data_IF_401085601738
#
_entry.id   IF_401085601738
#
_cell.length_a   1.000
_cell.length_b   1.000
_cell.length_c   1.000
_cell.angle_alpha   90.00
_cell.angle_beta   90.00
_cell.angle_gamma   90.00
#
_symmetry.space_group_name_H-M   'P 1'
#
loop_
_entity.id
_entity.type
_entity.pdbx_description
1 polymer ?
#
# COMPACT_ATOMS: atom_id res chain seq x y z
N UNK A 1 27.85 4.43 -14.53
CA UNK A 1 27.71 3.96 -13.36
C UNK A 1 28.06 3.92 -12.30
N UNK A 2 27.73 4.10 -10.93
CA UNK A 2 28.45 3.82 -9.40
C UNK A 2 28.53 3.14 -9.45
N UNK A 3 29.71 3.17 -8.45
CA UNK A 3 30.38 1.71 -7.81
C UNK A 3 29.91 1.00 -7.20
N UNK A 4 28.50 1.08 -6.54
CA UNK A 4 27.57 0.31 -5.99
C UNK A 4 26.87 -0.27 -7.09
N UNK A 5 26.93 0.19 -8.32
CA UNK A 5 26.21 -0.44 -8.88
C UNK A 5 27.01 -1.54 -9.72
N UNK A 6 28.17 -1.75 -9.81
CA UNK A 6 29.16 -2.49 -10.42
C UNK A 6 29.28 -3.53 -8.71
N UNK A 7 29.10 -3.26 -7.72
CA UNK A 7 29.16 -4.02 -6.51
C UNK A 7 27.95 -4.83 -6.07
N UNK A 8 26.81 -3.98 -6.30
CA UNK A 8 25.44 -4.80 -6.31
C UNK A 8 24.37 -4.54 -7.29
N UNK A 9 24.58 -5.33 -8.61
CA UNK A 9 24.20 -5.18 -9.61
C UNK A 9 22.50 -5.45 -9.08
N UNK A 10 21.85 -4.73 -10.01
CA UNK A 10 20.30 -4.45 -9.09
C UNK A 10 19.91 -3.53 -8.27
N UNK A 11 20.60 -2.96 -7.42
CA UNK A 11 20.43 -2.12 -6.17
C UNK A 11 19.38 -1.40 -6.29
N UNK A 12 19.68 -0.91 -7.41
CA UNK A 12 18.70 0.85 -7.88
C UNK A 12 17.27 -0.32 -8.28
N UNK A 13 17.28 -1.86 -8.96
CA UNK A 13 15.64 -1.98 -9.34
C UNK A 13 15.20 -2.32 -7.55
N UNK A 14 16.03 -3.29 -7.02
CA UNK A 14 15.57 -3.45 -5.63
C UNK A 14 14.23 -2.08 -4.79
N UNK A 15 15.28 -0.37 -4.90
CA UNK A 15 14.93 0.51 -4.43
C UNK A 15 13.51 0.99 -4.70
N UNK A 16 13.66 0.68 -6.32
CA UNK A 16 12.22 1.00 -7.08
C UNK A 16 11.21 -0.04 -6.98
N UNK A 17 11.69 -1.00 -6.85
CA UNK A 17 10.31 -2.37 -6.00
C UNK A 17 9.99 -1.77 -5.12
N UNK A 18 10.53 -1.57 -3.94
CA UNK A 18 10.59 -0.95 -2.41
C UNK A 18 9.56 0.38 -2.54
N UNK A 19 9.68 1.54 -3.14
CA UNK A 19 8.73 2.39 -3.46
C UNK A 19 7.26 2.00 -3.70
N UNK A 20 6.79 0.85 -4.86
CA UNK A 20 5.85 0.53 -5.22
C UNK A 20 4.66 -0.28 -4.13
N UNK A 21 6.31 -1.01 -3.25
CA UNK A 21 5.55 -1.39 -1.56
C UNK A 21 5.00 -0.31 -0.55
N UNK A 22 5.37 0.64 -0.79
CA UNK A 22 4.92 1.79 -0.19
C UNK A 22 3.36 2.60 -0.79
N UNK A 23 3.69 2.60 -2.44
CA UNK A 23 2.48 3.13 -2.82
C UNK A 23 1.45 2.66 -2.91
N UNK A 24 1.75 1.06 -2.46
CA UNK A 24 0.09 0.41 -2.71
C UNK A 24 -0.55 0.56 -1.55
N UNK A 25 0.01 0.78 -0.01
CA UNK A 25 -0.69 0.79 0.97
C UNK A 25 -1.00 2.22 0.98
N UNK A 26 -0.28 3.06 0.47
CA UNK A 26 -0.92 4.69 0.66
C UNK A 26 -2.35 5.00 -0.65
N UNK A 27 -2.34 4.17 -1.37
CA UNK A 27 -3.52 4.16 -2.29
C UNK A 27 -4.91 3.63 -1.69
N UNK A 28 -4.47 2.34 -1.26
CA UNK A 28 -5.37 1.67 -0.53
C UNK A 28 -5.78 2.37 1.15
N UNK A 29 -4.83 2.60 1.88
CA UNK A 29 -5.32 3.61 2.69
C UNK A 29 -5.83 4.99 2.51
N UNK A 30 -5.61 5.84 1.60
CA UNK A 30 -6.54 6.45 0.64
C UNK A 30 -7.75 6.10 0.24
N UNK A 31 -8.00 5.15 -0.16
CA UNK A 31 -9.39 5.26 -0.45
C UNK A 31 -10.24 4.41 0.72
N UNK A 32 -9.66 3.69 1.91
CA UNK A 32 -10.36 3.29 2.50
C UNK A 32 -10.67 4.56 3.76
N UNK A 33 -10.10 5.44 3.99
CA UNK A 33 -10.51 7.06 4.85
C UNK A 33 -11.78 7.32 4.23
N UNK A 34 -11.29 7.08 2.50
CA UNK A 34 -12.92 8.14 1.46
C UNK A 34 -14.07 7.11 1.89
N UNK A 35 -14.11 6.02 2.77
CA UNK A 35 -15.24 4.60 2.41
C UNK A 35 -15.60 4.58 1.45
N UNK A 36 -15.01 4.04 0.37
CA UNK A 36 -15.73 3.62 -0.44
C UNK A 36 -16.16 2.53 -0.33
N UNK A 37 -17.09 1.61 -1.21
CA UNK A 37 -18.21 1.35 -1.09
C UNK A 37 -17.35 -0.34 -2.08
N UNK A 38 -17.61 -1.17 -1.89
CA UNK A 38 -16.80 -2.70 -2.46
C UNK A 38 -17.85 -2.53 -3.97
N UNK A 39 -18.74 -1.64 -4.17
CA UNK A 39 -19.00 -1.53 -5.82
C UNK A 39 -18.37 -1.02 -6.09
N UNK A 40 -17.84 0.40 -5.51
CA UNK A 40 -16.83 1.13 -6.83
C UNK A 40 -15.37 0.36 -5.89
N UNK A 41 -14.98 0.50 -4.48
CA UNK A 41 -13.66 0.00 -4.45
C UNK A 41 -12.59 -0.20 -5.47
N UNK A 42 -12.71 -1.54 -6.41
CA UNK A 42 -11.93 -2.64 -7.36
C UNK A 42 -11.74 -1.07 -8.28
N UNK A 43 -12.47 -0.37 -8.79
CA UNK A 43 -12.58 0.36 -10.19
C UNK A 43 -11.44 1.41 -9.64
N UNK A 44 -12.26 1.98 -8.24
CA UNK A 44 -11.42 3.42 -8.12
C UNK A 44 -9.69 2.81 -7.89
N UNK A 45 -9.69 2.03 -6.96
CA UNK A 45 -8.30 1.24 -7.19
C UNK A 45 -7.63 1.03 -8.48
N UNK A 46 -7.98 0.70 -8.77
CA UNK A 46 -7.23 -0.11 -10.44
C UNK A 46 -6.67 1.69 -11.12
N UNK A 47 -8.06 2.34 -10.95
CA UNK A 47 -7.85 3.62 -11.89
C UNK A 47 -6.39 4.48 -11.07
N UNK A 48 -6.42 4.73 -9.82
CA UNK A 48 -5.98 5.08 -8.98
C UNK A 48 -4.10 4.44 -9.40
N UNK A 49 -4.18 3.12 -9.57
CA UNK A 49 -2.82 2.92 -9.41
C UNK A 49 -2.38 3.36 -10.66
N UNK A 50 -3.17 3.23 -11.99
CA UNK A 50 -2.63 3.31 -13.40
C UNK A 50 -2.35 5.14 -13.43
N UNK A 51 -3.41 5.81 -12.99
CA UNK A 51 -2.94 7.37 -13.22
C UNK A 51 -1.29 7.49 -11.91
N UNK A 52 -1.37 6.83 -11.11
CA UNK A 52 -0.06 6.78 -10.53
C UNK A 52 1.31 6.05 -11.08
N UNK A 53 0.89 4.83 -11.58
CA UNK A 53 1.99 3.98 -11.80
C UNK A 53 2.75 4.62 -13.13
N UNK A 54 1.43 4.96 -14.09
CA UNK A 54 1.67 5.00 -15.70
C UNK A 54 2.80 6.04 -15.78
N UNK A 55 2.98 7.57 -14.91
CA UNK A 55 4.31 8.29 -14.72
C UNK A 55 5.39 7.87 -14.07
N UNK A 56 5.11 6.54 -13.31
CA UNK A 56 6.61 6.54 -12.64
C UNK A 56 7.45 5.22 -13.52
N UNK A 57 6.18 4.53 -14.31
CA UNK A 57 6.70 3.30 -15.55
C UNK A 57 7.73 4.73 -16.45
N UNK A 58 6.68 5.63 -16.89
CA UNK A 58 7.66 6.41 -18.24
C UNK A 58 9.15 6.64 -17.65
N UNK A 59 9.12 7.18 -16.64
CA UNK A 59 10.16 7.77 -16.07
C UNK A 59 11.39 5.98 -15.40
N UNK A 60 10.84 5.02 -15.09
CA UNK A 60 11.47 3.89 -15.05
C UNK A 60 11.55 3.01 -16.05
N UNK A 61 10.69 3.04 -17.71
CA UNK A 61 11.18 2.53 -18.70
C UNK A 61 12.74 2.45 -19.22
N UNK A 62 13.47 3.96 -18.90
CA UNK A 62 14.46 4.00 -19.08
C UNK A 62 15.57 2.92 -18.13
N UNK A 63 15.15 2.42 -16.70
CA UNK A 63 16.05 1.78 -15.65
C UNK A 63 15.38 -0.08 -16.24
N UNK A 64 14.65 -0.05 -16.95
CA UNK A 64 14.24 -1.46 -17.12
C UNK A 64 13.64 -1.99 -16.04
N UNK A 65 13.01 -1.76 -15.11
CA UNK A 65 12.04 -2.04 -13.81
C UNK A 65 10.85 -2.78 -14.38
N UNK A 66 10.33 -2.52 -14.56
CA UNK A 66 8.83 -3.29 -15.38
C UNK A 66 8.93 -3.31 -17.12
N UNK A 67 9.20 -4.55 -17.19
CA UNK A 67 9.70 -5.03 -18.69
C UNK A 67 9.05 -4.05 -20.02
N UNK A 68 10.03 -3.96 -20.53
CA UNK A 68 9.79 -3.01 -21.89
C UNK A 68 8.83 -3.34 -22.64
N UNK A 69 8.33 -5.00 -22.66
CA UNK A 69 7.73 -5.31 -23.48
C UNK A 69 5.94 -4.90 -22.88
N UNK A 70 5.39 -4.23 -22.19
CA UNK A 70 4.42 -3.97 -21.73
C UNK A 70 3.98 -2.65 -21.74
N UNK A 71 4.36 -2.01 -22.45
CA UNK A 71 4.01 -0.07 -23.13
C UNK A 71 3.14 -0.06 -22.07
N UNK A 72 1.99 0.89 -22.45
CA UNK A 72 1.07 1.29 -21.77
C UNK A 72 -0.12 0.84 -21.34
N UNK A 73 0.50 -0.32 -21.81
CA UNK A 73 -0.65 -1.82 -21.22
C UNK A 73 -0.10 -2.66 -20.19
N UNK A 74 0.10 -2.72 -18.49
CA UNK A 74 0.28 -3.37 -17.71
C UNK A 74 -0.94 -4.10 -17.65
N UNK A 75 -0.52 -5.62 -17.91
CA UNK A 75 -1.33 -6.60 -17.80
C UNK A 75 -1.38 -6.77 -15.75
N UNK A 76 -0.70 -6.19 -15.46
CA UNK A 76 -0.52 -6.48 -13.57
C UNK A 76 -0.01 -5.17 -12.83
N UNK A 77 -0.96 -5.07 -12.03
CA UNK A 77 -0.31 -3.85 -11.33
C UNK A 77 0.56 -4.19 -10.25
N UNK A 78 1.23 -2.98 -9.51
CA UNK A 78 2.10 -2.92 -8.66
C UNK A 78 1.19 -3.84 -7.30
N UNK A 79 0.03 -3.50 -6.95
CA UNK A 79 -0.90 -3.86 -5.91
C UNK A 79 -1.06 -5.96 -6.19
N UNK A 80 -1.29 -6.13 -7.63
CA UNK A 80 -1.27 -7.69 -7.98
C UNK A 80 0.21 -7.98 -7.79
N UNK A 81 1.23 -7.36 -8.00
CA UNK A 81 2.66 -8.49 -8.07
C UNK A 81 2.78 -8.17 -6.90
N UNK A 82 2.67 -7.55 -5.98
CA UNK A 82 3.29 -7.73 -4.50
C UNK A 82 2.60 -7.73 -3.51
N UNK A 83 0.91 -8.07 -3.30
CA UNK A 83 0.40 -8.51 -2.51
C UNK A 83 1.16 -9.34 -1.71
N UNK A 84 1.61 -10.56 -2.45
CA UNK A 84 1.82 -11.74 -1.55
C UNK A 84 3.08 -11.53 -0.55
N UNK A 85 4.07 -10.16 -1.06
CA UNK A 85 5.33 -9.63 -0.29
C UNK A 85 5.05 -8.77 0.40
N UNK A 86 3.63 -7.95 0.93
CA UNK A 86 3.40 -6.99 1.42
C UNK A 86 2.51 -7.99 2.59
N UNK A 87 2.13 -8.76 2.19
CA UNK A 87 1.99 -9.71 3.66
C UNK A 87 3.01 -10.46 4.24
N UNK A 88 4.18 -10.78 3.65
CA UNK A 88 5.15 -11.44 4.41
C UNK A 88 6.17 -10.17 4.71
N UNK A 89 6.05 -9.08 4.69
CA UNK A 89 6.62 -8.19 5.45
C UNK A 89 5.96 -7.33 6.16
N UNK A 90 4.59 -7.90 6.70
CA UNK A 90 3.58 -7.84 7.67
C UNK A 90 3.31 -6.06 7.46
N UNK A 91 3.36 -5.40 6.08
CA UNK A 91 2.38 -4.42 5.32
C UNK A 91 1.20 -4.76 5.55
N UNK A 92 0.84 -5.50 4.90
CA UNK A 92 -0.48 -5.81 4.71
C UNK A 92 -1.13 -6.16 5.71
N UNK A 93 -1.95 -6.14 6.70
CA UNK A 93 -2.38 -7.45 7.82
C UNK A 93 -3.37 -8.02 7.42
N UNK A 94 -4.15 -7.53 6.17
CA UNK A 94 -5.52 -8.29 5.87
C UNK A 94 -5.00 -10.11 5.41
N UNK A 95 -5.41 -10.53 5.66
CA UNK A 95 -5.25 -12.00 5.35
C UNK A 95 -5.96 -12.52 3.93
N UNK A 96 -6.34 -11.42 3.76
CA UNK A 96 -7.53 -11.67 2.42
C UNK A 96 -6.48 -12.00 0.78
N UNK A 97 -6.74 -12.53 0.11
CA UNK A 97 -6.81 -12.91 -1.26
C UNK A 97 -7.04 -10.97 -1.88
N UNK A 98 -6.25 -10.23 -2.63
CA UNK A 98 -6.89 -9.48 -3.35
C UNK A 98 -8.18 -8.93 -3.67
N UNK A 99 -8.98 -10.16 -4.64
CA UNK A 99 -10.33 -9.80 -4.78
C UNK A 99 -11.36 -10.05 -3.56
N UNK A 100 -11.01 -10.93 -2.35
CA UNK A 100 -11.29 -10.72 -1.37
C UNK A 100 -11.85 -9.56 -0.60
N UNK A 101 -10.48 -8.80 -0.26
CA UNK A 101 -9.99 -7.95 0.51
C UNK A 101 -11.29 -6.83 -0.29
N UNK A 102 -11.25 -6.49 -1.70
CA UNK A 102 -12.17 -5.96 -2.54
C UNK A 102 -13.80 -5.68 -2.39
N UNK A 103 -14.45 -7.31 -2.39
CA UNK A 103 -15.18 -7.59 -2.24
C UNK A 103 -15.42 -7.27 -0.19
N UNK A 104 -14.97 -7.64 0.36
CA UNK A 104 -15.23 -7.46 1.67
C UNK A 104 -15.12 -6.23 2.59
N UNK A 105 -14.72 -5.26 1.57
CA UNK A 105 -14.40 -3.67 2.01
C UNK A 105 -15.46 -3.12 3.32
N UNK A 106 -16.52 -3.49 2.99
CA UNK A 106 -17.68 -3.08 3.59
C UNK A 106 -17.97 -3.52 4.76
N UNK A 107 -17.97 -5.39 4.91
CA UNK A 107 -17.20 -5.93 6.17
C UNK A 107 -16.48 -5.10 7.36
N UNK A 108 -15.43 -4.77 6.34
CA UNK A 108 -14.19 -3.82 6.92
C UNK A 108 -14.68 -3.32 7.84
N UNK A 109 -15.45 -1.84 7.22
CA UNK A 109 -16.08 -1.24 7.72
C UNK A 109 -17.00 -1.15 8.73
N UNK A 110 -17.71 -2.19 8.52
CA UNK A 110 -18.75 -2.34 9.52
C UNK A 110 -18.10 -2.84 11.14
N UNK A 111 -17.20 -4.37 10.49
CA UNK A 111 -16.18 -4.20 11.77
C UNK A 111 -14.96 -3.81 12.67
N UNK A 112 -14.81 -2.15 12.00
CA UNK A 112 -14.05 -0.83 12.83
C UNK A 112 -15.31 -0.81 13.68
N UNK A 113 -16.18 -0.22 12.70
CA UNK A 113 -17.39 0.66 14.18
C UNK A 113 -17.61 -0.25 14.65
N UNK A 114 -17.99 -1.01 14.99
CA UNK A 114 -18.45 -2.37 15.96
C UNK A 114 -17.34 -2.03 17.00
N UNK A 115 -16.00 -2.27 16.69
CA UNK A 115 -14.57 -2.01 17.18
C UNK A 115 -15.06 -0.46 18.01
N UNK A 116 -14.85 0.16 17.53
CA UNK A 116 -14.86 1.18 17.96
C UNK A 116 -16.03 1.97 18.92
N UNK A 117 -17.01 1.12 18.69
CA UNK A 117 -18.48 0.96 19.71
C UNK A 117 -17.75 0.22 20.62
N UNK A 118 -17.35 -0.38 21.31
CA UNK A 118 -16.93 -1.63 22.05
C UNK A 118 -15.72 -0.80 22.72
N UNK A 119 -14.78 -0.14 21.72
CA UNK A 119 -13.79 1.16 22.99
C UNK A 119 -14.69 1.91 23.59
N UNK A 120 -15.25 2.59 22.98
CA UNK A 120 -16.38 3.59 23.55
C UNK A 120 -16.80 2.80 24.94
N UNK A 121 -17.78 2.09 25.10
CA UNK A 121 -18.43 1.42 26.02
C UNK A 121 -17.26 0.75 27.05
N UNK A 122 -15.85 0.02 26.61
CA UNK A 122 -15.09 -0.33 27.37
C UNK A 122 -14.28 1.14 27.90
N UNK A 123 -14.22 2.56 27.44
CA UNK A 123 -13.59 3.39 28.49
C UNK A 123 -14.43 4.00 29.29
N UNK A 124 -16.19 3.88 29.22
CA UNK A 124 -17.01 4.53 30.20
C UNK A 124 -16.98 3.05 31.29
N UNK A 125 -16.46 2.31 31.27
CA UNK A 125 -15.91 0.97 32.08
C UNK A 125 -14.96 1.06 32.55
N UNK A 126 -14.01 1.63 32.18
CA UNK A 126 -12.50 1.75 32.56
C UNK A 126 -11.96 0.73 32.62
N UNK A 127 -12.27 -0.14 31.26
CA UNK A 127 -11.67 -1.54 30.26
C UNK A 127 -10.96 -1.41 29.42
N UNK A 128 -9.83 -1.73 29.10
CA UNK A 128 -9.09 -1.34 27.93
C UNK A 128 -9.21 -2.48 26.92
N UNK A 129 -9.56 -2.14 25.87
CA UNK A 129 -9.27 -3.23 24.82
C UNK A 129 -7.64 -3.57 23.94
N UNK A 130 -8.02 -5.12 24.12
CA UNK A 130 -7.05 -5.67 23.77
C UNK A 130 -5.86 -5.15 22.21
N UNK A 131 -4.70 -4.90 22.34
CA UNK A 131 -4.29 -4.30 21.03
C UNK A 131 -4.15 -5.43 19.94
N UNK A 132 -4.31 -6.43 20.30
CA UNK A 132 -4.08 -7.53 19.24
C UNK A 132 -5.96 -7.36 18.38
N UNK A 133 -6.82 -7.01 19.05
CA UNK A 133 -8.42 -7.04 18.54
C UNK A 133 -8.02 -5.88 17.72
N UNK A 134 -7.53 -4.70 17.95
CA UNK A 134 -7.32 -3.45 17.42
C UNK A 134 -6.88 -3.40 16.12
N UNK A 135 -4.92 -4.64 16.10
CA UNK A 135 -4.72 -4.46 14.65
C UNK A 135 -5.59 -5.65 13.76
N UNK A 136 -6.57 -6.63 13.91
CA UNK A 136 -7.04 -7.43 13.48
C UNK A 136 -7.99 -6.79 12.37
N UNK A 137 -8.37 -5.47 12.88
CA UNK A 137 -9.25 -4.93 12.39
C UNK A 137 -8.95 -3.96 11.04
N UNK A 138 -7.66 -3.62 11.01
CA UNK A 138 -6.56 -3.25 10.44
C UNK A 138 -6.29 -3.96 8.88
N UNK A 139 -6.62 -3.25 7.76
CA UNK A 139 -5.93 -3.68 6.50
C UNK A 139 -4.47 -3.61 6.11
N UNK A 140 -3.59 -2.92 6.91
CA UNK A 140 -2.73 -2.06 6.76
C UNK A 140 -1.70 -1.54 7.65
N UNK A 141 -0.89 -1.77 7.78
CA UNK A 141 0.05 -1.53 8.89
C UNK A 141 0.35 0.08 9.57
N UNK A 142 -0.27 0.28 10.75
CA UNK A 142 -1.08 1.82 11.22
C UNK A 142 0.43 2.64 11.03
N UNK A 143 1.80 1.99 11.04
CA UNK A 143 3.18 3.19 11.54
C UNK A 143 3.95 3.23 10.57
N UNK A 144 2.97 3.15 8.96
CA UNK A 144 3.89 3.37 7.76
C UNK A 144 4.04 4.66 7.58
N UNK A 145 5.55 5.45 6.77
CA UNK A 145 5.29 6.55 6.78
C UNK A 145 4.47 7.39 5.70
N UNK A 146 3.74 8.77 6.34
CA UNK A 146 2.91 9.27 5.55
C UNK A 146 3.26 9.49 4.75
N UNK A 147 2.32 9.73 3.68
CA UNK A 147 2.01 9.68 1.75
C UNK A 147 2.58 11.23 1.66
N UNK A 148 2.98 11.72 0.53
CA UNK A 148 3.38 13.06 0.65
C UNK A 148 1.71 13.96 0.68
N UNK A 149 1.49 15.29 1.12
CA UNK A 149 1.27 16.14 1.51
C UNK A 149 -0.05 16.09 -0.15
N UNK A 150 0.77 16.16 -1.22
CA UNK A 150 0.12 16.25 -2.79
C UNK A 150 -0.38 15.03 -2.82
N UNK A 151 -0.24 13.79 -2.23
CA UNK A 151 -0.74 12.48 -2.83
C UNK A 151 -2.06 12.60 -3.01
N UNK A 152 -2.97 11.88 -3.67
CA UNK A 152 -2.23 11.02 -4.81
C UNK A 152 -1.57 12.19 -6.26
N UNK A 153 -1.80 13.16 -5.85
CA UNK A 153 -1.70 14.13 -7.23
C UNK A 153 -0.35 14.05 -7.67
N UNK A 154 0.70 13.78 -6.81
CA UNK A 154 2.35 14.20 -7.26
C UNK A 154 2.76 13.06 -6.57
N UNK A 155 3.63 12.15 -7.51
CA UNK A 155 4.43 11.13 -7.38
C UNK A 155 6.03 11.83 -7.24
N UNK A 156 6.26 11.74 -6.16
CA UNK A 156 8.05 11.76 -6.04
C UNK A 156 8.74 10.85 -5.84
N UNK A 157 9.75 10.37 -6.87
CA UNK A 157 10.39 9.51 -6.88
C UNK A 157 11.59 8.65 -5.34
N UNK A 158 11.71 9.99 -4.99
CA UNK A 158 13.19 10.23 -4.05
C UNK A 158 12.39 9.62 -2.35
N UNK A 159 12.60 8.36 -2.67
CA UNK A 159 12.25 7.67 -0.88
C UNK A 159 12.68 9.19 0.37
N UNK A 160 11.99 9.21 0.73
CA UNK A 160 12.49 9.56 2.17
C UNK A 160 13.36 9.40 2.86
N UNK A 161 14.46 9.73 3.60
CA UNK A 161 15.11 9.07 4.39
C UNK A 161 14.14 8.12 5.26
N UNK A 162 13.28 8.69 6.06
CA UNK A 162 12.40 7.86 6.93
C UNK A 162 11.68 6.44 6.56
N UNK A 163 11.58 6.85 4.75
CA UNK A 163 10.92 5.44 4.05
C UNK A 163 12.26 4.95 4.33
N UNK A 164 13.03 5.03 3.68
CA UNK A 164 14.20 4.05 3.45
C UNK A 164 14.63 3.27 4.77
N UNK A 165 14.71 4.21 5.76
CA UNK A 165 14.91 3.71 7.45
C UNK A 165 13.72 2.77 7.82
N UNK A 166 12.30 2.39 7.16
CA UNK A 166 11.49 1.74 7.82
C UNK A 166 11.98 0.70 6.94
N UNK A 167 11.95 0.70 5.59
CA UNK A 167 12.31 -0.72 4.77
C UNK A 167 13.40 -1.18 5.06
N UNK A 168 14.17 -1.15 5.64
CA UNK A 168 15.54 -1.43 6.21
C UNK A 168 15.26 -2.38 7.45
N UNK A 169 14.01 -1.77 8.13
CA UNK A 169 14.33 -1.98 9.56
C UNK A 169 12.84 -3.59 8.95
#
# INVERSE_FOLDING_TARGET
DSFADQLFPGTSTIQTRLRYMLFVPWIYHSLEEKRLPAESFSIQADKLERDLVQPLMDSDDQAGVFGKTAGKRLKRLPSSVYWAGLGVWGIRITPFSQDEYHRRIDETYRRRNALKALEKDAKVRGDDIDVDQRMATLSWYPRLPAPPEDFPSTVKFALSRGEAEFIRA
#
